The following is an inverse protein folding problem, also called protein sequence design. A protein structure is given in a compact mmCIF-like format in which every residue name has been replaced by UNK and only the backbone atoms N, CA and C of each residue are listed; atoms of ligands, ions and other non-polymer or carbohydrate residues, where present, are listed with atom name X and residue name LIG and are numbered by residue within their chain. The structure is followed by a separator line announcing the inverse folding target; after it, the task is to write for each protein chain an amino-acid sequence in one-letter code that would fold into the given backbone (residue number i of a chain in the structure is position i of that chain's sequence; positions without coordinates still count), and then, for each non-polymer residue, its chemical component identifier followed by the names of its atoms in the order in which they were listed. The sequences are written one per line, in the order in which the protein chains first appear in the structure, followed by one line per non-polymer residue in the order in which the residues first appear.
data_IF_046030508883
#
_entry.id   IF_046030508883
#
_cell.length_a   1.000
_cell.length_b   1.000
_cell.length_c   1.000
_cell.angle_alpha   90.00
_cell.angle_beta   90.00
_cell.angle_gamma   90.00
#
_symmetry.space_group_name_H-M   'P 1'
#
loop_
_entity.id
_entity.type
_entity.pdbx_description
1 polymer ?
#
# COMPACT_ATOMS: atom_id res chain seq x y z
N UNK A 1 -2.04 19.59 4.31
CA UNK A 1 -1.98 17.55 4.56
C UNK A 1 -1.70 17.52 6.15
N UNK A 2 -2.79 16.73 7.10
CA UNK A 2 -2.36 16.92 8.30
C UNK A 2 -1.24 15.39 8.78
N UNK A 3 -0.39 15.63 9.67
CA UNK A 3 0.30 14.88 10.24
C UNK A 3 -0.25 13.46 10.14
N UNK A 4 -1.49 13.36 10.44
CA UNK A 4 -2.25 11.86 10.52
C UNK A 4 -2.55 11.06 9.37
N UNK A 5 -2.77 12.33 8.11
CA UNK A 5 -2.82 12.09 7.12
C UNK A 5 -1.65 11.50 6.50
N UNK A 6 -0.72 12.12 6.60
CA UNK A 6 0.70 11.80 6.17
C UNK A 6 1.18 10.60 6.58
N UNK A 7 1.50 9.96 7.90
CA UNK A 7 1.38 8.67 8.86
C UNK A 7 0.45 7.91 8.00
N UNK A 8 -0.61 7.86 7.46
CA UNK A 8 -1.70 7.23 6.91
C UNK A 8 -0.54 6.63 5.33
N UNK A 9 -0.89 7.53 4.79
CA UNK A 9 -0.25 7.57 3.69
C UNK A 9 1.19 6.59 3.53
N UNK A 10 1.94 7.00 4.40
CA UNK A 10 3.36 6.18 4.65
C UNK A 10 3.10 4.49 5.00
N UNK A 11 2.02 4.68 6.03
CA UNK A 11 1.76 3.26 6.51
C UNK A 11 0.99 2.64 5.23
N UNK A 12 -0.07 2.93 4.42
CA UNK A 12 -0.31 2.13 3.13
C UNK A 12 1.03 1.44 2.15
N UNK A 13 1.77 2.98 2.32
CA UNK A 13 3.16 2.50 1.07
C UNK A 13 4.16 1.52 2.06
N UNK A 14 3.97 1.30 2.89
CA UNK A 14 4.87 0.22 3.66
C UNK A 14 4.25 -1.12 3.85
N UNK A 15 2.46 -0.71 3.85
CA UNK A 15 2.22 -2.84 4.15
C UNK A 15 1.92 -3.09 2.16
N UNK A 16 2.10 -2.24 1.56
CA UNK A 16 1.98 -2.84 0.61
C UNK A 16 3.46 -3.35 -0.11
N UNK A 17 4.76 -2.53 0.25
CA UNK A 17 6.14 -2.88 0.48
C UNK A 17 6.09 -4.56 0.93
N UNK A 18 5.78 -4.84 2.09
CA UNK A 18 6.37 -5.60 3.30
C UNK A 18 5.01 -6.91 3.49
N UNK A 19 3.90 -6.44 2.82
CA UNK A 19 2.25 -7.28 3.78
C UNK A 19 2.15 -6.90 4.30
N UNK A 20 1.03 -6.32 5.00
CA UNK A 20 0.01 -6.50 5.80
C UNK A 20 -0.04 -7.38 7.27
N UNK A 21 0.09 -9.08 7.06
CA UNK A 21 0.59 -9.60 7.58
C UNK A 21 2.02 -9.69 8.66
N UNK A 22 3.14 -9.74 7.75
CA UNK A 22 4.44 -9.36 7.83
C UNK A 22 4.55 -8.09 9.28
N UNK A 23 3.79 -6.83 8.46
CA UNK A 23 3.67 -5.75 9.63
C UNK A 23 3.03 -6.28 10.95
N UNK A 24 2.12 -6.94 10.69
CA UNK A 24 1.39 -7.23 12.10
C UNK A 24 2.49 -8.01 12.97
N UNK A 25 2.92 -9.23 12.47
CA UNK A 25 3.87 -10.28 12.93
C UNK A 25 5.22 -8.97 13.56
N UNK A 26 5.46 -8.04 13.29
CA UNK A 26 6.76 -7.32 13.44
C UNK A 26 6.52 -6.58 14.34
N UNK A 27 5.17 -5.60 14.14
CA UNK A 27 4.50 -5.13 15.35
C UNK A 27 4.31 -6.37 16.74
N UNK A 28 4.41 -7.38 16.64
CA UNK A 28 3.90 -8.18 18.02
C UNK A 28 2.60 -8.22 17.65
N UNK A 29 1.97 -8.06 16.98
CA UNK A 29 0.45 -8.82 17.11
C UNK A 29 -0.06 -10.15 16.72
N UNK A 30 -0.40 -10.77 17.13
CA UNK A 30 -1.06 -11.99 16.80
C UNK A 30 -1.93 -12.03 15.38
N UNK A 31 -2.59 -11.22 14.91
CA UNK A 31 -3.94 -11.21 14.11
C UNK A 31 -3.58 -9.53 13.06
N UNK A 32 -3.76 -9.77 12.21
CA UNK A 32 -4.13 -8.62 11.17
C UNK A 32 -5.09 -7.52 11.18
N UNK A 33 -5.97 -7.51 12.08
CA UNK A 33 -7.14 -7.12 11.92
C UNK A 33 -6.90 -5.34 12.22
N UNK A 34 -6.14 -5.69 13.06
CA UNK A 34 -5.07 -3.91 13.68
C UNK A 34 -4.96 -3.26 12.17
N UNK A 35 -4.25 -3.92 11.82
CA UNK A 35 -3.35 -3.34 10.79
C UNK A 35 -3.99 -2.91 9.61
N UNK A 36 -5.05 -3.98 9.10
CA UNK A 36 -6.30 -3.71 8.37
C UNK A 36 -7.16 -2.52 8.61
N UNK A 37 -7.04 -2.27 10.11
CA UNK A 37 -7.93 -0.83 10.51
C UNK A 37 -7.70 0.05 10.73
N UNK A 38 -6.23 0.50 10.55
CA UNK A 38 -4.96 1.17 10.28
C UNK A 38 -5.20 1.46 8.53
N UNK A 39 -5.02 0.26 7.71
CA UNK A 39 -4.70 0.42 6.62
C UNK A 39 -6.03 0.98 5.85
N UNK A 40 -7.27 0.63 6.35
CA UNK A 40 -8.48 1.38 5.62
C UNK A 40 -8.53 2.89 6.25
N UNK A 41 -7.76 3.16 7.26
CA UNK A 41 -8.09 4.56 7.67
C UNK A 41 -8.83 4.69 8.75
N UNK A 42 -9.64 3.56 8.86
CA UNK A 42 -10.46 3.38 10.31
C UNK A 42 -10.01 3.61 11.49
N UNK A 43 -8.78 3.36 11.84
CA UNK A 43 -8.21 3.40 13.13
C UNK A 43 -7.77 4.90 13.19
N UNK A 44 -7.36 5.12 14.38
CA UNK A 44 -6.81 6.40 14.83
C UNK A 44 -5.32 6.25 14.79
N UNK A 45 -4.53 7.17 13.95
CA UNK A 45 -3.29 6.60 13.83
C UNK A 45 -2.32 7.95 14.79
N UNK A 46 -2.38 7.89 15.87
CA UNK A 46 -1.56 8.53 16.88
C UNK A 46 -0.54 8.44 16.55
N UNK A 47 0.15 9.10 17.43
CA UNK A 47 2.00 8.97 17.10
C UNK A 47 2.54 7.72 18.17
N UNK A 48 2.09 6.88 19.00
CA UNK A 48 2.20 6.09 19.59
C UNK A 48 2.68 4.99 18.79
N UNK A 49 1.49 4.80 17.53
CA UNK A 49 0.99 3.94 16.64
C UNK A 49 2.37 4.08 15.40
N UNK A 50 2.30 5.55 15.08
CA UNK A 50 3.81 6.11 14.21
C UNK A 50 5.09 4.99 14.90
N UNK A 51 5.35 5.58 15.99
CA UNK A 51 6.64 5.03 16.73
C UNK A 51 6.51 4.08 16.79
N UNK A 52 5.47 2.68 17.24
CA UNK A 52 5.75 1.33 17.15
C UNK A 52 6.12 0.66 15.63
N UNK A 53 5.41 1.08 14.24
CA UNK A 53 5.24 0.93 13.29
C UNK A 53 7.23 1.18 12.95
N UNK A 54 7.63 2.42 13.40
CA UNK A 54 8.77 2.85 13.00
C UNK A 54 10.11 1.99 13.46
N UNK A 55 9.75 1.50 14.47
CA UNK A 55 10.41 0.64 15.31
C UNK A 55 10.52 -0.98 15.25
N UNK A 56 9.50 -1.65 14.63
CA UNK A 56 9.06 -2.91 14.15
C UNK A 56 9.98 -2.69 12.61
N UNK A 57 9.83 -1.50 12.12
CA UNK A 57 10.63 -1.44 10.63
C UNK A 57 11.90 -1.19 10.56
N UNK A 58 12.06 -0.76 12.06
CA UNK A 58 13.86 0.02 12.40
C UNK A 58 14.39 0.88 11.27
N UNK A 59 12.89 1.81 11.15
CA UNK A 59 12.97 3.02 10.42
C UNK A 59 13.24 4.56 11.13
N UNK A 60 13.74 5.41 11.11
CA UNK A 60 14.21 6.18 11.84
C UNK A 60 13.22 7.13 12.47
N UNK A 61 13.48 7.46 13.62
CA UNK A 61 12.33 8.51 14.88
C UNK A 61 11.91 9.58 13.74
N UNK A 62 10.97 9.61 13.19
CA UNK A 62 10.17 10.91 12.70
C UNK A 62 10.24 10.32 11.19
N UNK A 63 10.11 9.25 10.51
CA UNK A 63 9.82 8.87 9.14
C UNK A 63 8.41 8.75 8.62
N UNK A 64 7.55 8.32 9.81
CA UNK A 64 5.74 8.41 9.27
C UNK A 64 5.79 9.66 9.58
N UNK A 65 6.57 11.17 9.91
CA UNK A 65 5.52 12.31 10.29
C UNK A 65 6.06 12.92 8.91
N UNK A 66 6.73 12.69 8.11
CA UNK A 66 7.61 13.22 7.33
C UNK A 66 6.72 12.77 5.82
N UNK A 67 6.62 13.64 4.86
CA UNK A 67 5.89 12.78 3.60
C UNK A 67 6.95 12.51 2.84
N UNK A 68 6.83 10.88 2.21
CA UNK A 68 8.04 10.22 1.07
C UNK A 68 7.04 10.42 -0.29
N UNK A 69 7.91 10.63 -1.04
CA UNK A 69 7.57 10.66 -2.32
C UNK A 69 7.38 9.14 -2.81
N UNK A 70 7.64 8.02 -2.40
CA UNK A 70 7.13 6.80 -2.45
C UNK A 70 5.47 6.66 -1.79
N UNK A 71 5.10 7.40 -1.35
CA UNK A 71 4.04 6.98 -1.16
C UNK A 71 2.84 7.50 -1.93
N UNK A 72 2.42 6.29 -2.39
CA UNK A 72 1.11 6.21 -3.16
C UNK A 72 0.21 7.39 -3.29
N UNK A 73 -0.17 8.19 -4.47
CA UNK A 73 -0.78 9.19 -4.54
C UNK A 73 -2.43 8.45 -4.69
N UNK A 74 -2.73 8.00 -3.08
CA UNK A 74 -3.50 7.40 -2.62
C UNK A 74 -4.51 8.46 -2.96
N UNK A 75 -5.79 8.83 -3.92
CA UNK A 75 -7.01 9.49 -4.59
C UNK A 75 -8.07 8.49 -4.11
N UNK A 76 -9.20 8.19 -3.63
CA UNK A 76 -9.88 7.55 -2.79
C UNK A 76 -10.59 6.55 -4.39
N UNK A 77 -10.35 6.82 -5.99
CA UNK A 77 -9.82 6.09 -6.94
C UNK A 77 -9.28 5.63 -6.98
N UNK A 78 -7.60 5.55 -6.76
CA UNK A 78 -6.77 4.61 -7.48
C UNK A 78 -6.86 3.42 -6.16
N UNK A 79 -7.39 3.83 -4.84
CA UNK A 79 -7.42 2.55 -4.23
C UNK A 79 -8.58 1.58 -4.26
N UNK A 80 -10.20 2.15 -4.49
CA UNK A 80 -11.27 1.27 -5.26
C UNK A 80 -10.61 0.60 -6.30
N UNK A 81 -10.09 1.32 -7.89
CA UNK A 81 -9.28 0.72 -8.49
C UNK A 81 -8.23 -0.36 -8.24
N UNK A 82 -7.61 -0.62 -7.39
CA UNK A 82 -6.72 -1.02 -6.93
C UNK A 82 -7.62 -2.66 -6.37
N UNK A 83 -8.16 -2.09 -5.34
CA UNK A 83 -8.99 -3.26 -5.04
C UNK A 83 -10.08 -4.00 -6.08
N UNK A 84 -10.46 -3.52 -6.66
CA UNK A 84 -11.49 -4.07 -8.45
C UNK A 84 -10.18 -5.05 -8.42
N UNK A 85 -8.87 -4.24 -9.03
CA UNK A 85 -7.99 -4.91 -9.58
C UNK A 85 -7.46 -6.36 -9.15
N UNK A 86 -7.47 -6.35 -7.92
CA UNK A 86 -7.47 -7.34 -6.70
C UNK A 86 -8.57 -8.61 -7.19
N UNK A 87 -9.66 -7.96 -6.84
CA UNK A 87 -10.72 -9.13 -6.74
C UNK A 87 -10.90 -9.53 -8.10
N UNK A 88 -10.65 -8.84 -9.43
CA UNK A 88 -10.82 -9.46 -10.64
C UNK A 88 -9.33 -10.47 -10.73
N UNK A 89 -8.37 -10.43 -10.01
CA UNK A 89 -7.07 -11.30 -10.02
C UNK A 89 -7.48 -12.58 -9.88
N UNK A 90 -8.41 -12.53 -8.30
CA UNK A 90 -8.88 -13.75 -7.53
C UNK A 90 -10.01 -14.69 -8.89
N UNK A 91 -10.46 -14.02 -9.16
CA UNK A 91 -11.29 -14.17 -10.55
C UNK A 91 -10.50 -14.97 -11.95
N UNK A 92 -9.26 -14.96 -12.15
CA UNK A 92 -8.29 -15.42 -13.20
C UNK A 92 -8.18 -17.24 -12.40
N UNK A 93 -8.60 -18.23 -13.17
CA UNK A 93 -7.45 -19.09 -12.95
C UNK A 93 -6.32 -19.57 -13.51
N UNK A 94 -5.78 -20.56 -12.27
CA UNK A 94 -4.69 -20.94 -12.36
C UNK A 94 -3.95 -20.78 -14.23
N UNK A 95 -4.55 -21.65 -14.84
CA UNK A 95 -4.60 -21.51 -16.55
C UNK A 95 -4.65 -20.38 -16.89
N UNK A 96 -5.24 -19.24 -16.90
CA UNK A 96 -4.94 -18.10 -17.61
C UNK A 96 -3.56 -17.00 -16.66
N UNK A 97 -2.63 -17.42 -16.07
CA UNK A 97 -1.35 -16.84 -15.73
C UNK A 97 -0.96 -16.40 -16.73
N UNK A 98 -0.64 -16.60 -17.36
CA UNK A 98 0.19 -16.20 -19.05
C UNK A 98 -0.65 -14.95 -19.58
N UNK A 99 -2.24 -14.94 -19.68
CA UNK A 99 -2.74 -14.31 -20.06
C UNK A 99 -2.77 -12.85 -19.47
N UNK A 100 -2.99 -13.10 -17.67
CA UNK A 100 -2.92 -12.34 -16.52
C UNK A 100 -1.78 -11.26 -16.63
N UNK A 101 -0.31 -12.28 -16.89
CA UNK A 101 0.78 -11.40 -17.17
C UNK A 101 1.06 -10.42 -18.30
N UNK A 102 0.34 -11.26 -19.36
CA UNK A 102 0.36 -10.37 -21.11
C UNK A 102 -0.20 -8.79 -20.71
N UNK A 103 -1.78 -8.95 -20.26
CA UNK A 103 -2.96 -8.17 -19.72
C UNK A 103 -1.90 -6.94 -18.68
N UNK A 104 -1.31 -7.54 -17.65
CA UNK A 104 -0.63 -6.63 -16.44
C UNK A 104 0.33 -6.18 -17.36
N UNK A 105 1.11 -6.45 -17.89
CA UNK A 105 2.61 -6.15 -18.76
C UNK A 105 1.93 -5.16 -19.91
N UNK A 106 0.86 -5.32 -20.98
CA UNK A 106 -0.37 -4.09 -21.62
C UNK A 106 -0.42 -3.12 -20.54
N UNK A 107 -1.35 -2.87 -19.20
CA UNK A 107 -1.49 -2.12 -18.95
C UNK A 107 -0.40 -1.67 -18.22
N UNK A 108 0.85 -1.65 -17.81
CA UNK A 108 2.65 -1.80 -17.12
C UNK A 108 2.91 -0.82 -18.15
N UNK A 109 3.34 -1.29 -19.37
CA UNK A 109 3.78 -0.66 -20.74
C UNK A 109 2.87 0.74 -21.03
N UNK A 110 3.08 1.90 -20.31
CA UNK A 110 2.52 3.15 -20.99
C UNK A 110 2.88 3.15 -22.19
N UNK A 111 2.10 3.72 -22.84
CA UNK A 111 2.39 4.41 -23.98
C UNK A 111 3.19 5.66 -24.42
N UNK A 112 4.60 5.34 -24.07
CA UNK A 112 5.80 6.42 -23.88
C UNK A 112 6.55 6.77 -25.44
N UNK A 113 6.05 7.54 -25.83
CA UNK A 113 6.20 8.40 -27.20
C UNK A 113 5.67 7.53 -28.28
N UNK A 114 4.70 8.47 -28.96
CA UNK A 114 4.34 8.64 -30.24
C UNK A 114 5.10 9.90 -30.31
N UNK A 115 5.88 9.99 -30.85
CA UNK A 115 6.58 11.28 -31.12
C UNK A 115 6.85 11.69 -32.49
N UNK A 116 6.01 12.41 -33.05
CA UNK A 116 5.60 13.36 -34.06
C UNK A 116 7.04 13.04 -34.87
N UNK A 117 6.63 13.23 -36.30
CA UNK A 117 7.74 13.35 -36.90
C UNK A 117 6.55 13.95 -38.09
#
# INVERSE_FOLDING_TARGET
MDVIEKRKRNFCALCDKHSRGTIAQKMGYSDTNYVNQLYKGHGSFGGKTARKVESALNLPLGWMDELHADAPDESDEHRARRESLRRLLELVPEENIDAAETVLRALTAAPGKQANQ
#
